data_IF_442597560884
#
_entry.id   IF_442597560884
#
_cell.length_a   1.000
_cell.length_b   1.000
_cell.length_c   1.000
_cell.angle_alpha   90.00
_cell.angle_beta   90.00
_cell.angle_gamma   90.00
#
_symmetry.space_group_name_H-M   'P 1'
#
loop_
_entity.id
_entity.type
_entity.pdbx_description
1 polymer ?
#
# COMPACT_ATOMS: atom_id res chain seq x y z
N UNK A 1 -14.74 -9.54 -27.14
CA UNK A 1 -14.86 -7.85 -25.36
C UNK A 1 -13.40 -8.07 -25.64
N UNK A 2 -12.81 -6.86 -26.71
CA UNK A 2 -11.36 -6.46 -25.82
C UNK A 2 -11.54 -6.59 -24.50
N UNK A 3 -10.35 -7.51 -23.82
CA UNK A 3 -10.23 -7.43 -22.59
C UNK A 3 -9.25 -6.32 -21.69
N UNK A 4 -9.78 -5.53 -21.50
CA UNK A 4 -9.39 -3.91 -21.10
C UNK A 4 -8.41 -3.93 -19.47
N UNK A 5 -7.45 -3.86 -19.96
CA UNK A 5 -6.84 -3.61 -18.90
C UNK A 5 -7.13 -3.13 -17.77
N UNK A 6 -7.09 -4.21 -15.96
CA UNK A 6 -7.58 -3.01 -14.87
C UNK A 6 -6.74 -2.01 -14.61
N UNK A 7 -7.97 -1.26 -14.07
CA UNK A 7 -7.60 -0.06 -12.93
C UNK A 7 -7.86 -0.03 -11.85
N UNK A 8 -6.38 0.46 -11.31
CA UNK A 8 -6.68 -0.18 -9.86
C UNK A 8 -5.44 1.37 -9.35
N UNK A 9 -6.49 2.25 -8.20
CA UNK A 9 -6.57 3.43 -7.88
C UNK A 9 -6.74 3.41 -6.24
N UNK A 10 -5.41 3.96 -5.74
CA UNK A 10 -5.38 3.74 -4.70
C UNK A 10 -5.85 5.36 -3.93
N UNK A 11 -6.80 5.20 -2.60
CA UNK A 11 -7.39 6.28 -2.52
C UNK A 11 -7.57 6.79 -0.95
N UNK A 12 -6.94 7.76 -0.38
CA UNK A 12 -7.03 8.29 1.06
C UNK A 12 -8.22 8.99 1.29
N UNK A 13 -8.70 9.09 2.68
CA UNK A 13 -9.27 9.79 3.07
C UNK A 13 -9.38 11.50 2.92
N UNK A 14 -7.96 11.77 2.67
CA UNK A 14 -7.70 13.11 2.13
C UNK A 14 -8.48 13.75 1.28
N UNK A 15 -8.53 13.26 0.48
CA UNK A 15 -9.99 13.28 -0.84
C UNK A 15 -11.48 14.58 -0.12
N UNK A 16 -11.97 13.65 1.10
CA UNK A 16 -12.53 14.59 1.58
C UNK A 16 -13.06 15.45 2.53
N UNK A 17 -13.43 16.76 2.72
CA UNK A 17 -13.59 17.79 3.17
C UNK A 17 -14.46 16.95 4.75
N UNK A 18 -15.43 16.58 4.95
CA UNK A 18 -15.88 15.91 5.82
C UNK A 18 -15.95 14.29 5.37
N UNK A 19 -15.73 13.55 6.75
CA UNK A 19 -15.71 12.36 7.32
C UNK A 19 -16.66 11.53 6.94
N UNK A 20 -17.92 12.32 7.78
CA UNK A 20 -18.98 12.26 8.15
C UNK A 20 -20.02 12.36 6.75
N UNK A 21 -19.41 12.46 5.92
CA UNK A 21 -20.33 12.73 4.72
C UNK A 21 -19.37 12.93 3.42
N UNK A 22 -18.88 11.88 2.86
CA UNK A 22 -17.86 11.28 2.16
C UNK A 22 -18.31 11.53 0.91
N UNK A 23 -19.33 11.80 0.44
CA UNK A 23 -19.88 11.40 -1.17
C UNK A 23 -19.71 12.65 -2.16
N UNK A 24 -19.48 13.56 -2.06
CA UNK A 24 -18.83 14.66 -2.41
C UNK A 24 -17.91 14.38 -2.98
N UNK A 25 -16.75 13.96 -2.16
CA UNK A 25 -15.55 13.51 -2.79
C UNK A 25 -15.09 12.48 -3.72
N UNK A 26 -16.09 11.31 -2.99
CA UNK A 26 -16.13 10.03 -4.13
C UNK A 26 -16.66 10.44 -5.41
N UNK A 27 -17.94 11.15 -5.28
CA UNK A 27 -18.22 11.71 -7.01
C UNK A 27 -17.38 12.50 -7.58
N UNK A 28 -16.56 13.31 -7.02
CA UNK A 28 -15.53 14.15 -7.49
C UNK A 28 -14.22 13.13 -8.08
N UNK A 29 -13.41 12.32 -7.21
CA UNK A 29 -13.16 11.10 -7.39
C UNK A 29 -13.20 10.32 -9.23
N UNK A 30 -14.55 10.17 -9.04
CA UNK A 30 -14.95 8.88 -9.80
C UNK A 30 -15.04 10.14 -11.31
N UNK A 31 -15.32 11.44 -11.50
CA UNK A 31 -15.73 12.47 -12.47
C UNK A 31 -14.31 12.30 -12.81
N UNK A 32 -13.40 13.05 -12.02
CA UNK A 32 -11.94 13.01 -12.41
C UNK A 32 -11.26 11.69 -13.11
N UNK A 33 -11.62 10.56 -12.64
CA UNK A 33 -11.03 9.54 -13.81
C UNK A 33 -11.78 9.01 -14.39
N UNK A 34 -13.00 9.38 -14.89
CA UNK A 34 -13.96 8.75 -15.89
C UNK A 34 -13.35 8.12 -16.82
N UNK A 35 -12.54 8.70 -17.42
CA UNK A 35 -11.87 8.72 -18.90
C UNK A 35 -11.35 7.40 -18.89
N UNK A 36 -10.13 7.13 -17.65
CA UNK A 36 -10.00 6.11 -17.48
C UNK A 36 -10.33 4.96 -16.86
N UNK A 37 -11.52 5.03 -16.37
CA UNK A 37 -12.37 3.99 -15.60
C UNK A 37 -13.04 3.51 -16.60
N UNK A 38 -13.60 4.27 -17.70
CA UNK A 38 -14.56 3.45 -18.63
C UNK A 38 -14.22 2.21 -19.62
N UNK A 39 -15.16 1.50 -19.17
CA UNK A 39 -15.36 0.15 -19.38
C UNK A 39 -14.41 -1.02 -18.93
N UNK A 40 -13.39 -0.78 -17.94
CA UNK A 40 -12.54 -1.69 -16.80
C UNK A 40 -12.90 -2.16 -15.64
N UNK A 41 -12.57 -3.36 -15.66
CA UNK A 41 -12.39 -3.74 -14.24
C UNK A 41 -11.94 -2.52 -13.26
N UNK A 42 -12.14 -2.23 -12.53
CA UNK A 42 -11.69 -1.19 -11.22
C UNK A 42 -11.61 -1.50 -10.07
N UNK A 43 -10.65 -1.33 -9.79
CA UNK A 43 -10.44 -1.90 -8.43
C UNK A 43 -9.73 -0.26 -7.57
N UNK A 44 -10.57 -0.59 -6.15
CA UNK A 44 -10.30 0.43 -5.20
C UNK A 44 -9.36 0.24 -4.44
N UNK A 45 -8.09 0.68 -4.10
CA UNK A 45 -6.83 0.21 -2.88
C UNK A 45 -7.61 1.86 -2.12
N UNK A 46 -8.51 1.34 -0.82
CA UNK A 46 -8.74 2.27 0.03
C UNK A 46 -7.70 2.28 1.19
N UNK A 47 -6.90 3.26 1.87
CA UNK A 47 -5.75 3.65 2.57
C UNK A 47 -6.25 4.38 3.72
N UNK A 48 -6.77 4.20 4.21
CA UNK A 48 -7.65 4.80 5.46
C UNK A 48 -6.71 4.79 6.47
N UNK A 49 -5.45 3.84 6.53
CA UNK A 49 -4.91 4.17 7.79
C UNK A 49 -2.97 3.07 7.23
N UNK A 50 -2.54 2.56 8.07
CA UNK A 50 -1.55 1.64 8.15
C UNK A 50 -1.47 0.17 8.38
N UNK A 51 -2.48 0.03 8.15
CA UNK A 51 -3.02 -1.42 8.62
C UNK A 51 -3.25 -1.62 10.28
N UNK A 52 -2.89 -0.79 11.27
CA UNK A 52 -3.08 -0.82 12.61
C UNK A 52 -4.78 -0.98 12.76
N UNK A 53 -5.31 -0.07 12.08
CA UNK A 53 -6.87 -0.38 11.88
C UNK A 53 -7.59 -1.79 11.92
N UNK A 54 -6.80 -2.37 10.98
CA UNK A 54 -7.25 -3.89 11.16
C UNK A 54 -6.56 -4.54 12.25
N UNK A 55 -5.17 -4.58 12.68
CA UNK A 55 -5.09 -5.02 14.01
C UNK A 55 -5.34 -4.69 15.17
N UNK A 56 -5.92 -3.75 15.16
CA UNK A 56 -6.71 -3.38 16.82
C UNK A 56 -8.02 -3.95 16.77
N UNK A 57 -9.03 -3.92 15.17
CA UNK A 57 -10.33 -3.99 14.88
C UNK A 57 -10.80 -5.50 16.00
N UNK A 58 -11.56 -5.06 17.06
CA UNK A 58 -12.19 -5.97 17.54
C UNK A 58 -13.80 -6.67 17.25
N UNK A 59 -13.54 -6.53 16.07
CA UNK A 59 -15.30 -6.78 15.46
C UNK A 59 -16.13 -6.13 15.50
N UNK A 60 -17.44 -6.20 15.01
CA UNK A 60 -18.85 -5.78 14.43
C UNK A 60 -19.71 -4.80 15.19
N UNK A 61 -19.72 -5.37 16.87
CA UNK A 61 -19.96 -4.30 17.97
C UNK A 61 -19.18 -3.46 18.59
N UNK A 62 -17.69 -3.53 17.99
CA UNK A 62 -17.06 -2.45 18.30
C UNK A 62 -16.92 -1.03 17.21
N UNK A 63 -17.88 -0.93 16.14
CA UNK A 63 -17.41 -0.03 15.56
C UNK A 63 -17.12 1.57 15.82
N UNK A 64 -17.96 1.80 17.38
CA UNK A 64 -17.75 3.15 17.52
C UNK A 64 -15.97 3.02 18.25
N UNK A 65 -15.29 2.45 18.05
CA UNK A 65 -14.09 2.31 18.67
C UNK A 65 -12.90 3.29 17.30
N UNK A 66 -12.42 4.15 17.95
CA UNK A 66 -11.62 5.05 16.95
C UNK A 66 -9.94 4.55 16.83
N UNK A 67 -9.56 4.83 15.61
CA UNK A 67 -8.12 4.41 15.44
C UNK A 67 -7.90 5.98 14.54
N UNK A 68 -6.12 5.86 14.50
CA UNK A 68 -5.67 6.67 13.77
C UNK A 68 -5.27 6.74 12.31
N UNK A 69 -6.07 7.75 11.75
CA UNK A 69 -6.11 7.45 10.17
C UNK A 69 -5.03 8.39 9.35
N UNK A 70 -4.94 7.81 8.53
CA UNK A 70 -4.10 8.21 7.66
C UNK A 70 -3.76 10.18 6.92
N UNK A 71 -3.59 10.89 8.31
CA UNK A 71 -4.00 12.27 7.85
C UNK A 71 -2.54 13.60 8.01
N UNK A 72 -1.50 12.01 7.92
CA UNK A 72 0.03 12.81 8.07
C UNK A 72 0.68 12.44 6.58
N UNK A 73 1.84 13.21 6.47
CA UNK A 73 1.93 13.00 5.05
C UNK A 73 3.61 12.50 5.12
N UNK A 74 3.76 12.28 6.12
CA UNK A 74 4.91 11.39 6.62
C UNK A 74 4.98 10.74 8.05
N UNK A 75 5.89 9.60 8.01
CA UNK A 75 6.16 8.93 9.50
C UNK A 75 5.57 9.23 10.49
N UNK A 76 4.45 8.90 10.98
CA UNK A 76 3.86 9.58 12.65
C UNK A 76 4.28 8.95 13.75
N UNK A 77 5.47 8.91 14.25
CA UNK A 77 6.07 8.21 15.35
C UNK A 77 5.11 8.99 16.77
N UNK A 78 4.36 10.30 16.49
CA UNK A 78 3.07 10.52 17.46
C UNK A 78 3.91 11.69 18.38
N UNK A 79 5.66 11.71 18.18
CA UNK A 79 6.32 12.62 19.20
C UNK A 79 6.59 13.76 18.58
N UNK A 80 6.36 15.22 19.23
CA UNK A 80 6.33 16.58 18.48
C UNK A 80 7.41 16.27 18.28
N UNK A 81 8.54 16.14 19.18
CA UNK A 81 10.29 16.85 19.30
C UNK A 81 10.78 15.49 17.99
N UNK A 82 10.39 14.85 17.55
CA UNK A 82 11.03 13.77 16.11
C UNK A 82 10.20 14.90 14.92
N UNK A 83 8.97 15.10 15.58
CA UNK A 83 8.66 16.07 13.91
C UNK A 83 9.42 17.56 14.16
N UNK A 84 9.47 18.06 14.74
CA UNK A 84 10.14 19.15 14.91
C UNK A 84 11.67 19.62 14.76
N UNK A 85 12.51 17.72 14.93
CA UNK A 85 13.76 17.99 14.41
C UNK A 85 13.74 17.72 13.01
N UNK A 86 12.80 16.46 12.51
CA UNK A 86 12.38 16.51 11.11
C UNK A 86 12.66 17.87 10.21
N UNK A 87 11.43 18.40 10.64
CA UNK A 87 11.47 20.12 10.12
C UNK A 87 12.31 20.91 10.35
N UNK A 88 13.33 20.76 11.05
CA UNK A 88 14.72 21.39 11.22
C UNK A 88 15.65 20.82 9.82
N UNK A 89 15.61 19.96 10.03
CA UNK A 89 16.71 18.94 9.27
C UNK A 89 16.21 19.16 7.75
N UNK A 90 14.93 19.16 7.49
CA UNK A 90 14.36 19.55 6.08
C UNK A 90 14.36 21.20 5.82
N UNK A 91 14.66 21.69 6.44
CA UNK A 91 14.13 23.32 6.04
C UNK A 91 16.15 23.37 5.93
N UNK A 92 16.61 22.96 6.54
CA UNK A 92 18.64 23.30 6.79
C UNK A 92 19.08 22.59 5.56
N UNK A 93 18.61 21.28 4.74
CA UNK A 93 18.74 21.09 3.70
C UNK A 93 18.41 21.77 2.07
N UNK A 94 16.96 22.40 2.79
CA UNK A 94 16.60 23.35 1.36
C UNK A 94 17.24 24.56 1.11
N UNK A 95 18.04 24.94 2.65
CA UNK A 95 18.81 26.50 2.54
C UNK A 95 20.10 26.37 2.16
N UNK A 96 20.58 25.25 2.36
CA UNK A 96 21.80 25.15 2.14
C UNK A 96 22.21 24.45 0.38
N UNK A 97 21.34 24.74 -0.36
CA UNK A 97 21.30 24.42 -2.00
C UNK A 97 21.27 22.67 -1.81
N UNK A 98 20.58 22.05 -1.30
CA UNK A 98 20.74 20.64 -1.09
C UNK A 98 19.72 20.00 -2.09
N UNK A 99 18.97 20.66 -2.99
CA UNK A 99 17.90 19.73 -3.71
C UNK A 99 18.57 18.63 -3.94
N UNK A 100 20.03 17.83 -3.75
CA UNK A 100 20.29 16.69 -3.73
C UNK A 100 20.78 16.32 -2.53
N UNK A 101 19.40 15.56 -1.54
CA UNK A 101 19.29 14.54 -1.29
C UNK A 101 19.37 13.59 -1.99
N UNK A 102 20.54 12.31 -1.53
CA UNK A 102 19.88 11.30 -2.01
C UNK A 102 18.81 10.43 -1.98
N UNK A 103 18.01 11.24 -1.87
CA UNK A 103 16.66 10.67 -2.04
C UNK A 103 15.86 11.98 -2.22
N UNK A 104 15.28 12.33 -3.68
CA UNK A 104 14.67 14.00 -4.26
C UNK A 104 13.18 13.69 -3.44
N UNK A 105 13.02 12.60 -2.96
CA UNK A 105 11.61 12.86 -2.41
C UNK A 105 10.74 12.94 -0.83
N UNK A 106 12.42 13.90 -0.26
CA UNK A 106 11.98 13.88 1.15
C UNK A 106 10.73 14.89 1.43
N UNK A 107 10.31 14.17 2.39
CA UNK A 107 8.97 14.32 2.72
C UNK A 107 8.48 15.14 3.09
N UNK A 108 9.08 16.14 2.47
CA UNK A 108 8.28 17.46 2.50
C UNK A 108 8.79 17.87 4.62
N UNK A 109 8.38 19.07 4.72
CA UNK A 109 7.89 19.34 5.88
C UNK A 109 6.48 18.28 6.67
N UNK A 110 6.95 17.30 7.57
CA UNK A 110 5.54 16.73 8.64
C UNK A 110 4.81 17.83 8.97
N UNK A 111 3.64 17.55 8.87
CA UNK A 111 2.46 18.16 9.15
C UNK A 111 1.29 17.52 8.97
N UNK A 112 -0.46 17.71 9.95
CA UNK A 112 -1.28 16.92 10.19
C UNK A 112 -2.02 17.38 9.20
N UNK A 113 -2.97 16.69 8.22
CA UNK A 113 -3.66 17.71 7.10
C UNK A 113 -5.01 17.71 7.80
N UNK A 114 -5.57 17.04 8.54
CA UNK A 114 -6.74 17.50 9.30
C UNK A 114 -6.71 16.62 10.76
N UNK A 115 -7.44 17.22 11.86
CA UNK A 115 -7.90 16.89 13.06
C UNK A 115 -9.29 15.89 12.70
N UNK A 116 -10.11 15.94 12.17
CA UNK A 116 -11.24 15.15 12.81
C UNK A 116 -10.85 13.37 12.56
N UNK A 117 -11.63 12.68 13.85
CA UNK A 117 -11.69 11.70 14.17
C UNK A 117 -12.48 10.45 12.66
N UNK A 118 -11.33 9.61 12.54
CA UNK A 118 -11.94 8.34 12.25
C UNK A 118 -12.18 7.31 13.60
N UNK A 119 -13.50 6.58 13.26
CA UNK A 119 -14.18 5.28 13.79
C UNK A 119 -14.38 4.43 12.24
N UNK A 120 -14.94 3.32 12.83
CA UNK A 120 -15.01 1.96 11.94
C UNK A 120 -16.54 2.41 11.57
N UNK A 121 -17.39 3.26 11.85
CA UNK A 121 -18.69 3.72 11.12
C UNK A 121 -18.30 4.37 10.41
N UNK A 122 -17.69 5.34 10.36
CA UNK A 122 -17.23 6.24 9.17
C UNK A 122 -16.67 5.81 8.06
N UNK A 123 -15.71 5.05 8.59
CA UNK A 123 -15.39 3.89 7.58
C UNK A 123 -15.85 3.18 6.42
N UNK A 124 -16.79 3.15 7.31
CA UNK A 124 -17.98 2.19 6.97
C UNK A 124 -19.05 2.66 5.65
N UNK A 125 -19.50 4.04 6.23
CA UNK A 125 -19.54 5.14 5.20
C UNK A 125 -18.89 5.49 3.82
N UNK A 126 -17.22 5.44 4.10
CA UNK A 126 -16.65 5.77 3.06
C UNK A 126 -16.97 4.39 2.28
N UNK A 127 -16.62 3.29 2.44
CA UNK A 127 -16.88 2.03 1.70
C UNK A 127 -18.39 2.59 0.53
N UNK A 128 -19.36 2.52 1.61
CA UNK A 128 -20.60 2.08 1.27
C UNK A 128 -21.11 3.49 0.43
N UNK A 129 -20.27 4.58 0.19
CA UNK A 129 -20.31 5.68 -0.93
C UNK A 129 -19.53 5.73 -1.99
N UNK A 130 -17.99 5.03 -1.85
CA UNK A 130 -17.52 4.04 -2.87
C UNK A 130 -18.47 3.14 -4.20
N UNK A 131 -18.94 2.20 -3.14
CA UNK A 131 -19.83 1.16 -3.71
C UNK A 131 -21.11 1.58 -4.61
N UNK A 132 -21.64 3.04 -3.59
CA UNK A 132 -22.96 3.41 -4.42
C UNK A 132 -22.47 3.63 -5.68
N UNK A 133 -21.49 5.19 -5.31
CA UNK A 133 -21.27 5.55 -6.44
C UNK A 133 -20.77 4.81 -7.80
N UNK A 134 -19.77 4.04 -7.65
CA UNK A 134 -19.73 3.30 -8.94
C UNK A 134 -21.38 2.30 -9.37
N UNK A 135 -21.93 1.96 -8.58
CA UNK A 135 -23.10 1.40 -8.92
C UNK A 135 -23.77 2.05 -10.09
N UNK A 136 -23.66 3.56 -9.37
CA UNK A 136 -24.45 4.49 -10.31
C UNK A 136 -23.92 4.14 -11.65
N UNK A 137 -22.86 4.51 -11.93
CA UNK A 137 -22.16 4.32 -13.32
C UNK A 137 -21.82 3.14 -13.51
N UNK A 138 -22.12 1.96 -13.19
CA UNK A 138 -22.04 0.74 -13.62
C UNK A 138 -20.82 0.04 -13.87
N UNK A 139 -20.04 0.79 -13.42
CA UNK A 139 -18.30 0.17 -13.02
C UNK A 139 -18.42 -1.06 -12.01
N UNK A 140 -17.68 -2.33 -13.24
CA UNK A 140 -17.12 -3.30 -11.83
C UNK A 140 -16.02 -3.37 -11.14
N UNK A 141 -16.69 -2.83 -9.58
CA UNK A 141 -15.91 -2.40 -9.11
C UNK A 141 -15.32 -3.44 -7.80
N UNK A 142 -14.18 -3.43 -7.34
CA UNK A 142 -13.42 -4.09 -6.07
C UNK A 142 -13.32 -2.81 -5.24
N UNK A 143 -13.18 -3.11 -4.13
CA UNK A 143 -12.82 -2.54 -2.72
C UNK A 143 -11.65 -3.49 -2.00
N UNK A 144 -10.24 -2.97 -2.23
CA UNK A 144 -9.70 -3.54 -1.33
C UNK A 144 -9.25 -2.59 -0.05
N UNK A 145 -8.55 -3.28 0.68
CA UNK A 145 -8.01 -2.57 1.72
C UNK A 145 -6.50 -2.45 1.64
N UNK A 146 -6.20 -1.65 2.20
CA UNK A 146 -4.43 -1.19 2.17
C UNK A 146 -3.76 -2.22 3.97
N UNK A 147 -3.03 -3.07 4.03
CA UNK A 147 -2.36 -3.13 4.94
C UNK A 147 -0.52 -3.21 4.89
N UNK A 148 0.17 -2.50 5.43
CA UNK A 148 1.43 -2.14 5.86
C UNK A 148 2.07 -2.30 6.75
N UNK A 149 3.42 -2.76 6.59
CA UNK A 149 4.01 -3.44 7.10
C UNK A 149 4.68 -2.59 8.26
N UNK A 150 5.17 -1.54 7.93
CA UNK A 150 5.78 -0.81 8.78
C UNK A 150 4.46 0.44 9.57
N UNK A 151 5.21 1.58 10.15
CA UNK A 151 4.04 2.69 10.89
C UNK A 151 4.33 3.81 9.79
N UNK A 152 4.48 3.95 8.16
CA UNK A 152 3.99 4.63 7.37
C UNK A 152 2.87 5.60 7.83
N UNK A 153 3.02 6.42 7.78
CA UNK A 153 1.65 7.38 7.42
C UNK A 153 0.86 7.76 8.75
N UNK A 154 0.79 6.75 9.87
CA UNK A 154 -0.15 6.97 10.79
C UNK A 154 0.50 6.33 12.66
N UNK A 155 0.23 6.26 13.17
CA UNK A 155 0.56 6.17 14.69
C UNK A 155 -0.02 4.54 14.28
N UNK A 156 1.34 3.37 14.84
CA UNK A 156 1.40 2.09 14.95
C UNK A 156 1.10 1.98 16.25
N UNK A 157 0.12 1.50 17.21
CA UNK A 157 0.03 1.15 18.60
C UNK A 157 0.37 -0.25 18.51
N UNK A 158 -0.28 -0.82 17.48
CA UNK A 158 -0.18 -2.64 17.83
C UNK A 158 1.30 -2.79 17.25
N UNK A 159 1.93 -2.05 16.35
CA UNK A 159 2.96 -2.86 16.15
C UNK A 159 4.35 -2.35 17.01
N UNK A 160 4.14 -1.11 17.44
CA UNK A 160 5.54 -0.51 17.94
C UNK A 160 5.41 -0.50 19.95
N UNK A 161 4.14 -0.03 20.17
CA UNK A 161 3.81 0.26 21.84
C UNK A 161 3.59 -1.59 22.15
N UNK A 162 2.12 -1.93 21.51
CA UNK A 162 1.65 -3.65 21.89
C UNK A 162 2.35 -4.87 21.89
N UNK A 163 3.18 -4.94 20.70
CA UNK A 163 3.59 -6.04 20.31
C UNK A 163 4.92 -5.29 19.63
N UNK A 164 5.84 -4.90 20.34
CA UNK A 164 7.12 -4.58 20.06
C UNK A 164 8.26 -5.90 19.56
N UNK A 165 7.82 -7.07 20.12
CA UNK A 165 8.38 -8.02 19.97
C UNK A 165 8.84 -8.57 18.05
N UNK A 166 7.70 -8.16 17.55
CA UNK A 166 7.41 -8.54 16.17
C UNK A 166 7.83 -7.31 15.85
N UNK A 167 8.20 -5.51 15.84
CA UNK A 167 8.59 -5.08 15.08
C UNK A 167 10.12 -5.15 15.10
N UNK A 168 10.78 -5.94 14.40
CA UNK A 168 12.01 -6.41 14.75
C UNK A 168 12.67 -6.07 13.01
N UNK A 169 11.84 -5.06 12.21
CA UNK A 169 12.58 -4.79 11.05
C UNK A 169 12.72 -3.15 10.52
N UNK A 170 13.30 -2.70 10.07
CA UNK A 170 13.61 -1.33 9.90
C UNK A 170 13.13 -0.47 8.73
N UNK A 171 12.55 0.36 8.25
CA UNK A 171 12.04 0.47 6.77
C UNK A 171 12.86 1.90 6.66
N UNK A 172 13.18 2.65 5.80
CA UNK A 172 13.83 3.61 5.08
C UNK A 172 12.70 4.70 4.57
N UNK A 173 11.87 5.25 5.59
CA UNK A 173 11.29 6.66 5.32
C UNK A 173 11.29 7.98 4.86
N UNK A 174 11.86 8.33 3.42
CA UNK A 174 12.40 9.30 3.47
C UNK A 174 13.49 9.66 3.46
N UNK A 175 14.92 9.01 3.58
CA UNK A 175 15.87 9.23 3.45
C UNK A 175 16.24 8.89 5.64
N UNK A 176 14.92 8.00 6.52
CA UNK A 176 15.52 7.97 7.86
C UNK A 176 14.83 6.29 7.99
N UNK A 177 16.14 5.68 8.68
CA UNK A 177 15.68 4.32 8.84
C UNK A 177 14.71 4.17 10.15
N UNK A 178 13.43 3.84 10.28
CA UNK A 178 12.47 3.90 11.28
C UNK A 178 12.31 2.50 11.48
N UNK A 179 12.62 1.93 13.27
CA UNK A 179 12.18 0.71 13.40
C UNK A 179 10.64 0.63 13.36
N UNK A 180 9.92 -0.65 13.24
CA UNK A 180 8.64 -1.05 12.81
C UNK A 180 7.85 -1.73 11.89
N UNK A 181 8.48 -2.49 10.96
CA UNK A 181 8.33 -3.14 10.15
C UNK A 181 8.01 -4.72 10.85
N UNK A 182 6.86 -5.10 10.78
CA UNK A 182 6.31 -5.99 11.51
C UNK A 182 7.01 -7.53 10.26
N UNK A 183 7.41 -8.65 10.96
CA UNK A 183 8.29 -9.68 11.09
C UNK A 183 7.35 -10.63 11.10
N UNK A 184 6.70 -11.40 10.42
CA UNK A 184 5.44 -12.52 10.32
C UNK A 184 5.97 -14.16 11.12
N UNK A 185 7.22 -14.13 10.63
CA UNK A 185 7.68 -15.42 11.32
C UNK A 185 8.25 -14.96 12.97
N UNK A 186 7.91 -13.90 13.32
CA UNK A 186 7.87 -13.81 14.70
C UNK A 186 6.74 -14.46 15.53
N UNK A 187 6.90 -14.75 16.89
CA UNK A 187 5.81 -15.08 17.85
C UNK A 187 5.46 -13.84 19.11
N UNK A 188 4.25 -13.83 18.84
CA UNK A 188 3.69 -12.94 19.85
C UNK A 188 3.77 -13.34 21.14
N UNK A 189 3.99 -12.19 22.15
CA UNK A 189 3.87 -12.20 23.73
C UNK A 189 2.10 -12.52 23.93
N UNK A 190 1.54 -13.34 25.05
CA UNK A 190 0.04 -13.53 25.47
C UNK A 190 -0.72 -11.74 25.14
N UNK A 191 -1.62 -11.75 24.91
CA UNK A 191 -2.20 -10.28 24.80
C UNK A 191 -3.76 -10.47 25.42
N UNK A 192 -4.15 -9.98 26.33
CA UNK A 192 -5.40 -10.08 26.56
C UNK A 192 -6.77 -9.22 26.12
N UNK A 193 -6.41 -8.23 24.90
CA UNK A 193 -7.45 -7.61 24.31
C UNK A 193 -7.95 -7.92 23.71
N UNK A 194 -9.43 -7.87 22.59
CA UNK A 194 -10.40 -8.00 21.99
C UNK A 194 -10.23 -8.03 20.81
N UNK A 195 -10.01 -8.78 19.92
CA UNK A 195 -9.61 -8.86 18.75
C UNK A 195 -10.58 -9.67 17.97
N UNK A 196 -11.35 -9.33 16.70
CA UNK A 196 -12.27 -10.37 15.94
C UNK A 196 -12.17 -11.26 15.44
N UNK A 197 -10.90 -11.67 15.02
CA UNK A 197 -10.38 -13.11 14.91
C UNK A 197 -9.98 -13.65 16.48
N UNK A 198 -9.68 -13.07 17.46
CA UNK A 198 -9.45 -13.59 18.76
C UNK A 198 -10.05 -12.99 19.87
N UNK A 199 -11.47 -13.25 20.13
CA UNK A 199 -11.84 -12.62 21.13
C UNK A 199 -12.13 -13.09 22.04
N UNK A 200 -10.81 -13.96 22.79
CA UNK A 200 -10.43 -14.21 24.18
C UNK A 200 -8.88 -13.76 24.35
N UNK A 201 -8.84 -13.12 23.01
CA UNK A 201 -7.10 -12.77 23.16
C UNK A 201 -5.82 -13.47 22.42
N UNK A 202 -4.64 -12.73 22.45
CA UNK A 202 -3.61 -13.50 21.02
C UNK A 202 -3.02 -14.91 22.66
N UNK A 203 -3.17 -15.58 22.21
CA UNK A 203 -2.36 -16.58 23.17
C UNK A 203 -0.55 -16.62 22.98
N UNK A 204 -0.28 -16.72 23.73
CA UNK A 204 1.42 -16.75 24.10
C UNK A 204 2.14 -17.75 23.03
N UNK A 205 2.98 -16.74 22.12
CA UNK A 205 3.85 -18.07 20.98
C UNK A 205 2.87 -18.20 19.91
N UNK A 206 1.82 -17.66 19.45
CA UNK A 206 1.20 -17.16 18.43
C UNK A 206 2.32 -17.04 16.93
N UNK A 207 2.36 -17.35 16.45
CA UNK A 207 3.24 -16.31 15.21
C UNK A 207 2.15 -15.57 14.42
N UNK A 208 2.69 -14.22 14.58
CA UNK A 208 2.43 -13.10 13.99
C UNK A 208 1.62 -13.04 12.92
N UNK A 209 2.16 -13.87 12.01
CA UNK A 209 1.64 -14.12 10.79
C UNK A 209 0.53 -14.62 10.59
N UNK A 210 0.35 -15.43 11.87
CA UNK A 210 -1.28 -16.24 11.81
C UNK A 210 -2.12 -15.32 12.25
N UNK A 211 -1.83 -14.35 12.94
CA UNK A 211 -2.69 -13.56 14.01
C UNK A 211 -3.04 -12.29 12.62
N UNK A 212 -2.29 -12.17 12.19
CA UNK A 212 -2.40 -10.87 11.09
C UNK A 212 -3.43 -11.67 10.02
N UNK A 213 -3.29 -12.77 9.38
CA UNK A 213 -4.38 -13.60 8.33
C UNK A 213 -5.32 -13.68 8.95
N UNK A 214 -5.98 -14.29 10.26
CA UNK A 214 -6.97 -14.26 10.70
C UNK A 214 -7.62 -13.25 10.82
N UNK A 215 -6.56 -11.95 11.31
CA UNK A 215 -7.44 -10.37 12.11
C UNK A 215 -8.08 -10.18 10.63
N UNK A 216 -7.32 -9.97 9.26
CA UNK A 216 -7.02 -9.30 8.26
C UNK A 216 -8.47 -10.21 7.39
N UNK A 217 -8.59 -11.09 7.56
CA UNK A 217 -9.69 -12.42 6.90
C UNK A 217 -10.95 -11.66 7.84
N UNK A 218 -11.40 -11.45 8.80
CA UNK A 218 -12.49 -11.17 9.93
C UNK A 218 -12.32 -9.77 9.44
N UNK A 219 -11.54 -8.66 9.17
CA UNK A 219 -12.12 -7.61 8.83
C UNK A 219 -12.70 -7.27 7.70
N UNK A 220 -11.60 -8.11 6.52
CA UNK A 220 -12.60 -8.10 5.46
C UNK A 220 -13.85 -8.49 5.26
N UNK A 221 -14.25 -9.85 5.54
CA UNK A 221 -15.51 -10.51 5.66
C UNK A 221 -16.35 -9.20 6.84
N UNK A 222 -16.32 -8.76 7.73
CA UNK A 222 -17.36 -7.86 8.76
C UNK A 222 -17.10 -6.43 7.54
N UNK A 223 -16.50 -5.67 6.73
CA UNK A 223 -16.53 -4.80 6.22
C UNK A 223 -17.47 -4.86 4.90
N UNK A 224 -17.39 -6.73 4.46
CA UNK A 224 -17.52 -6.66 3.03
C UNK A 224 -17.14 -6.16 2.12
N UNK A 225 -15.27 -6.40 2.25
CA UNK A 225 -14.50 -6.10 1.47
C UNK A 225 -14.06 -7.03 0.46
N UNK A 226 -13.96 -6.69 -0.75
CA UNK A 226 -13.50 -7.60 -2.29
C UNK A 226 -11.87 -8.36 -1.75
N UNK A 227 -10.96 -7.92 -0.95
CA UNK A 227 -9.84 -8.50 -0.56
C UNK A 227 -8.78 -7.48 0.38
N UNK A 228 -7.39 -7.73 0.11
CA UNK A 228 -6.37 -7.12 0.25
C UNK A 228 -5.32 -6.66 -0.52
N UNK A 229 -4.65 -5.50 -0.45
CA UNK A 229 -3.57 -5.05 -1.32
C UNK A 229 -2.44 -5.10 0.43
N UNK A 230 -1.52 -6.11 0.34
CA UNK A 230 -0.19 -5.83 0.80
C UNK A 230 0.49 -5.18 0.92
N UNK A 231 0.83 -4.12 1.37
CA UNK A 231 1.93 -2.90 1.02
C UNK A 231 3.25 -3.07 1.25
N UNK A 232 4.09 -2.53 0.30
CA UNK A 232 5.52 -2.16 0.55
C UNK A 232 5.91 -3.75 1.04
N UNK A 233 6.17 -4.57 0.60
CA UNK A 233 6.92 -5.96 0.99
C UNK A 233 6.41 -6.68 1.97
N UNK A 234 4.86 -6.43 2.16
CA UNK A 234 4.48 -7.66 3.71
C UNK A 234 4.57 -8.75 3.44
N UNK A 235 5.57 -8.88 4.82
CA UNK A 235 5.68 -9.97 5.10
C UNK A 235 7.01 -10.53 4.91
N UNK A 236 7.85 -9.46 4.14
CA UNK A 236 9.54 -9.18 4.04
C UNK A 236 10.11 -8.61 5.07
N UNK A 237 11.06 -8.62 5.68
CA UNK A 237 11.73 -7.82 7.04
C UNK A 237 13.34 -7.16 6.03
N UNK A 238 13.13 -5.89 6.12
CA UNK A 238 14.49 -5.86 5.56
C UNK A 238 14.25 -4.11 4.16
N UNK A 239 13.30 -3.88 4.02
CA UNK A 239 12.48 -2.34 3.23
C UNK A 239 13.60 -2.85 1.90
N UNK A 240 13.20 -3.18 0.84
CA UNK A 240 13.73 -3.21 -0.52
C UNK A 240 14.97 -2.97 -0.75
N UNK A 241 15.89 -3.31 0.35
CA UNK A 241 17.53 -3.33 0.03
C UNK A 241 17.83 -4.86 0.33
N UNK A 242 17.97 -5.41 -0.75
CA UNK A 242 18.41 -6.75 -0.63
C UNK A 242 19.70 -7.16 0.95
N UNK A 243 20.41 -6.13 1.39
CA UNK A 243 21.67 -6.06 1.73
C UNK A 243 20.93 -6.16 3.23
N UNK A 244 19.75 -5.44 3.82
CA UNK A 244 18.88 -5.55 4.88
C UNK A 244 18.39 -6.64 4.89
N UNK A 245 17.82 -7.57 4.53
CA UNK A 245 17.22 -8.13 4.72
C UNK A 245 18.01 -9.38 5.54
N UNK A 246 17.24 -10.09 6.51
CA UNK A 246 17.62 -11.06 7.43
C UNK A 246 17.90 -12.85 6.28
N UNK A 247 18.82 -13.11 7.06
CA UNK A 247 19.17 -14.57 6.43
C UNK A 247 18.09 -15.32 6.06
N UNK A 248 17.75 -15.69 4.80
CA UNK A 248 16.59 -16.16 4.35
C UNK A 248 16.95 -18.25 4.58
N UNK A 249 17.18 -18.31 6.24
CA UNK A 249 17.02 -19.69 6.53
C UNK A 249 16.19 -20.74 6.01
N UNK A 250 16.18 -21.93 6.28
CA UNK A 250 14.96 -22.84 5.94
C UNK A 250 13.37 -22.59 6.62
N UNK A 251 14.04 -22.08 8.12
CA UNK A 251 12.88 -22.01 8.93
C UNK A 251 12.06 -20.52 8.85
N UNK A 252 12.70 -20.00 8.09
CA UNK A 252 12.22 -18.51 7.97
C UNK A 252 11.48 -18.24 6.81
N UNK A 253 11.92 -19.48 5.65
CA UNK A 253 11.20 -19.43 4.40
C UNK A 253 9.91 -20.08 4.49
N UNK A 254 10.09 -20.66 5.56
CA UNK A 254 8.98 -21.63 6.03
C UNK A 254 7.81 -20.79 6.62
N UNK A 255 8.17 -20.08 7.46
CA UNK A 255 7.55 -18.65 8.02
C UNK A 255 7.12 -18.17 6.90
N UNK A 256 7.85 -17.49 5.81
CA UNK A 256 6.81 -16.42 5.11
C UNK A 256 6.01 -17.43 4.24
N UNK A 257 6.08 -18.71 3.79
CA UNK A 257 5.51 -19.64 3.09
C UNK A 257 4.11 -19.93 3.84
N UNK A 258 3.96 -19.99 4.92
CA UNK A 258 3.25 -20.01 6.24
C UNK A 258 2.29 -19.02 6.21
N UNK A 259 2.73 -17.43 5.95
CA UNK A 259 1.98 -16.89 6.32
C UNK A 259 0.74 -16.63 5.00
N UNK A 260 1.52 -16.59 3.81
CA UNK A 260 0.66 -16.52 2.59
C UNK A 260 -0.33 -17.57 2.87
N UNK A 261 -0.05 -19.04 2.98
CA UNK A 261 -0.99 -20.08 2.89
C UNK A 261 -2.20 -19.54 3.85
N UNK A 262 -1.47 -18.76 5.09
CA UNK A 262 -3.03 -18.36 6.33
C UNK A 262 -3.50 -17.34 5.41
N UNK A 263 -3.29 -16.48 4.59
CA UNK A 263 -3.41 -15.51 4.50
C UNK A 263 -4.34 -15.65 2.71
N UNK A 264 -4.50 -16.97 1.91
CA UNK A 264 -5.33 -17.26 1.24
C UNK A 264 -6.04 -18.09 2.28
N UNK A 265 -5.99 -18.67 3.12
CA UNK A 265 -6.95 -20.01 3.86
C UNK A 265 -8.15 -18.52 4.49
N UNK A 266 -7.54 -17.35 4.90
CA UNK A 266 -8.19 -16.24 5.66
C UNK A 266 -8.97 -15.84 4.57
N UNK A 267 -8.67 -15.36 3.34
CA UNK A 267 -9.42 -14.54 2.85
C UNK A 267 -11.07 -15.45 1.81
N UNK A 268 -10.23 -16.73 1.23
CA UNK A 268 -10.68 -17.47 0.48
C UNK A 268 -10.87 -17.32 -0.94
N UNK A 269 -11.52 -16.69 -1.50
CA UNK A 269 -12.09 -16.22 -2.67
C UNK A 269 -11.78 -14.82 -2.96
N UNK A 270 -11.68 -14.82 -2.20
CA UNK A 270 -11.10 -13.07 -1.62
C UNK A 270 -9.99 -12.47 -2.36
N UNK A 271 -9.87 -11.26 -3.22
CA UNK A 271 -8.00 -11.07 -3.71
C UNK A 271 -7.59 -10.80 -2.36
N UNK A 272 -6.01 -11.15 -3.38
CA UNK A 272 -5.04 -11.07 -2.70
C UNK A 272 -3.71 -10.32 -3.48
N UNK A 273 -3.79 -9.04 -3.41
CA UNK A 273 -2.82 -8.40 -4.13
C UNK A 273 -1.51 -8.11 -3.10
N UNK A 274 -0.45 -8.04 -4.07
CA UNK A 274 1.09 -7.83 -3.38
C UNK A 274 1.47 -6.76 -3.72
N UNK A 275 2.27 -5.69 -3.24
CA UNK A 275 2.99 -4.67 -3.79
C UNK A 275 4.81 -5.37 -3.59
N UNK A 276 5.42 -5.67 -4.51
CA UNK A 276 6.58 -5.86 -4.28
C UNK A 276 7.81 -5.54 -3.92
N UNK A 277 9.54 -6.08 -3.65
CA UNK A 277 10.11 -5.34 -3.17
C UNK A 277 11.27 -4.46 -3.75
N UNK A 278 10.64 -4.62 -4.99
CA UNK A 278 10.99 -3.32 -6.19
C UNK A 278 11.85 -4.21 -7.17
N UNK A 279 12.54 -5.51 -6.75
CA UNK A 279 13.43 -6.66 -6.88
C UNK A 279 12.71 -7.70 -8.02
N UNK A 280 13.52 -8.36 -8.92
CA UNK A 280 13.20 -9.57 -9.33
C UNK A 280 12.82 -10.98 -8.50
N UNK A 281 12.10 -11.36 -8.97
CA UNK A 281 12.21 -12.77 -8.05
C UNK A 281 13.12 -13.72 -7.49
N UNK A 282 13.86 -13.37 -8.46
CA UNK A 282 14.97 -14.61 -8.19
C UNK A 282 16.20 -13.82 -6.99
N UNK A 283 15.72 -12.22 -6.95
CA UNK A 283 16.43 -11.92 -5.56
C UNK A 283 15.52 -11.92 -4.86
N UNK A 284 14.37 -11.35 -5.16
CA UNK A 284 13.44 -11.99 -3.39
C UNK A 284 13.43 -13.69 -2.84
N UNK A 285 13.46 -14.23 -3.79
CA UNK A 285 13.61 -15.70 -3.74
C UNK A 285 15.03 -15.63 -2.51
N UNK A 286 16.36 -15.14 -2.89
CA UNK A 286 17.44 -15.45 -2.75
C UNK A 286 18.15 -14.60 -1.45
N UNK A 287 17.34 -13.86 -1.00
CA UNK A 287 17.79 -12.09 -0.21
C UNK A 287 16.54 -12.65 0.79
N UNK A 288 15.38 -12.60 0.47
CA UNK A 288 14.10 -12.58 1.58
C UNK A 288 13.74 -13.67 2.12
N UNK A 289 13.70 -15.23 1.16
CA UNK A 289 13.21 -16.39 1.41
C UNK A 289 11.81 -16.13 0.69
N UNK A 290 11.50 -15.74 0.18
CA UNK A 290 10.06 -15.38 -0.48
C UNK A 290 10.15 -16.52 -1.71
N UNK A 291 9.24 -17.45 -1.08
CA UNK A 291 9.02 -19.25 -1.86
C UNK A 291 8.07 -18.88 -3.20
N UNK A 292 8.40 -19.65 -4.31
CA UNK A 292 7.75 -19.12 -5.63
C UNK A 292 6.18 -20.36 -5.14
N UNK A 293 6.15 -20.72 -4.27
CA UNK A 293 4.96 -21.32 -3.51
C UNK A 293 3.71 -19.86 -2.85
N UNK A 294 4.83 -18.96 -2.47
CA UNK A 294 3.85 -17.59 -1.88
C UNK A 294 3.18 -17.20 -3.08
N UNK A 295 3.79 -16.92 -4.60
CA UNK A 295 3.37 -15.93 -5.57
C UNK A 295 1.79 -16.76 -5.75
N UNK A 296 2.08 -18.10 -6.01
CA UNK A 296 0.90 -18.93 -6.70
C UNK A 296 -0.50 -18.57 -5.67
N UNK A 297 -0.33 -18.21 -4.59
CA UNK A 297 -1.34 -18.10 -4.05
C UNK A 297 -1.92 -16.13 -3.43
N UNK A 298 -1.06 -15.34 -5.06
CA UNK A 298 -1.79 -14.33 -4.98
C UNK A 298 -2.58 -13.86 -6.34
N UNK A 299 -3.42 -13.38 -6.35
CA UNK A 299 -4.10 -12.78 -7.63
C UNK A 299 -3.61 -11.52 -8.82
N UNK A 300 -2.74 -10.56 -7.58
CA UNK A 300 -2.10 -9.83 -8.55
C UNK A 300 -0.53 -9.30 -7.62
N UNK A 301 0.25 -9.38 -8.22
CA UNK A 301 1.81 -8.92 -8.07
C UNK A 301 1.67 -7.02 -8.42
N UNK A 302 1.83 -6.27 -7.68
CA UNK A 302 1.84 -4.73 -8.37
C UNK A 302 3.69 -4.65 -8.09
N UNK A 303 4.09 -4.45 -9.55
CA UNK A 303 5.82 -4.28 -9.72
C UNK A 303 5.74 -2.96 -9.57
N UNK A 304 5.92 -2.35 -8.26
CA UNK A 304 6.07 -0.93 -7.84
C UNK A 304 7.33 -0.22 -8.33
N UNK A 305 7.20 1.10 -9.01
CA UNK A 305 8.33 1.85 -9.17
C UNK A 305 7.85 3.44 -8.74
N UNK A 306 7.43 3.34 -7.66
CA UNK A 306 7.16 4.71 -6.73
C UNK A 306 8.69 5.14 -6.83
N UNK A 307 8.93 6.73 -6.77
CA UNK A 307 10.24 7.17 -7.39
C UNK A 307 11.55 7.20 -6.53
N UNK A 308 11.21 6.48 -5.53
CA UNK A 308 12.29 6.20 -4.05
C UNK A 308 13.49 5.36 -4.14
N UNK A 309 13.67 4.29 -4.77
CA UNK A 309 14.41 3.49 -4.45
C UNK A 309 15.08 2.39 -6.05
N UNK A 310 14.11 2.13 -7.26
CA UNK A 310 14.75 1.57 -8.37
C UNK A 310 15.46 2.34 -9.46
N UNK A 311 16.48 1.60 -9.33
CA UNK A 311 17.06 2.01 -11.03
C UNK A 311 16.38 1.06 -11.90
N UNK A 312 16.05 2.29 -12.86
CA UNK A 312 15.03 2.20 -14.03
C UNK A 312 15.72 1.12 -14.84
N UNK A 313 16.81 0.21 -14.78
CA UNK A 313 17.37 -0.89 -15.56
C UNK A 313 16.94 -1.97 -14.69
N UNK A 314 16.21 -2.19 -13.31
CA UNK A 314 15.36 -3.60 -12.96
C UNK A 314 13.98 -3.31 -13.18
N UNK A 315 13.39 -2.10 -13.56
CA UNK A 315 12.31 -2.34 -13.76
C UNK A 315 11.59 -3.33 -14.62
N UNK A 316 11.93 -2.93 -15.76
CA UNK A 316 11.40 -4.38 -17.22
C UNK A 316 12.02 -5.52 -16.30
N UNK A 317 13.10 -6.12 -16.38
CA UNK A 317 13.80 -7.33 -15.69
C UNK A 317 12.46 -7.61 -14.46
N UNK A 318 12.11 -6.68 -13.73
CA UNK A 318 11.17 -7.33 -12.44
C UNK A 318 10.36 -7.33 -13.01
N UNK A 319 9.15 -6.57 -14.10
CA UNK A 319 8.49 -7.18 -14.62
C UNK A 319 8.09 -8.68 -15.13
N UNK A 320 9.24 -8.93 -16.65
CA UNK A 320 9.75 -9.77 -17.16
C UNK A 320 9.66 -11.06 -16.07
N UNK A 321 10.59 -11.00 -14.96
CA UNK A 321 10.86 -11.93 -13.81
C UNK A 321 9.26 -12.57 -13.15
N UNK A 322 8.46 -11.70 -12.75
CA UNK A 322 7.14 -11.62 -11.84
C UNK A 322 6.26 -12.41 -13.02
N UNK A 323 5.55 -11.88 -14.50
CA UNK A 323 4.98 -12.47 -15.99
C UNK A 323 5.28 -14.00 -16.19
N UNK A 324 6.68 -14.35 -15.71
CA UNK A 324 7.15 -15.60 -15.79
C UNK A 324 6.35 -16.57 -14.82
N UNK A 325 6.38 -15.95 -13.13
CA UNK A 325 5.92 -16.59 -12.18
C UNK A 325 4.94 -17.64 -12.41
N UNK A 326 3.71 -18.28 -12.07
CA UNK A 326 2.70 -19.38 -11.56
C UNK A 326 2.15 -18.60 -10.64
N UNK A 327 0.52 -18.27 -10.94
CA UNK A 327 -0.24 -17.50 -10.62
C UNK A 327 -0.87 -15.96 -10.44
N UNK A 328 0.58 -15.30 -10.59
CA UNK A 328 -0.04 -13.69 -10.29
C UNK A 328 -0.40 -12.85 -11.60
N UNK A 329 -1.59 -12.00 -11.71
CA UNK A 329 -0.95 -11.02 -13.12
C UNK A 329 -0.64 -10.39 -12.27
N UNK A 330 0.65 -9.52 -13.27
CA UNK A 330 0.95 -8.29 -13.02
C UNK A 330 0.69 -7.17 -13.43
N UNK A 331 0.52 -6.46 -12.20
CA UNK A 331 0.13 -4.84 -11.44
C UNK A 331 1.34 -3.90 -12.49
N UNK A 332 1.52 -2.97 -12.74
CA UNK A 332 2.74 -1.95 -13.01
C UNK A 332 2.26 -0.93 -12.49
N UNK A 333 2.84 -0.29 -11.69
CA UNK A 333 2.86 1.19 -11.01
C UNK A 333 2.68 2.13 -11.90
N UNK A 334 2.19 3.31 -12.06
CA UNK A 334 2.46 4.44 -12.83
C UNK A 334 2.41 5.68 -11.49
N UNK A 335 3.93 6.31 -11.57
CA UNK A 335 3.78 7.66 -10.68
C UNK A 335 3.65 9.03 -11.15
N UNK A 336 3.21 9.41 -10.29
CA UNK A 336 2.29 10.79 -10.45
C UNK A 336 2.56 11.91 -9.37
N UNK A 337 2.24 11.44 -8.31
CA UNK A 337 1.73 12.11 -7.06
C UNK A 337 2.04 10.69 -5.58
N UNK A 338 2.21 11.33 -4.65
CA UNK A 338 1.77 10.44 -3.35
C UNK A 338 1.24 10.64 -2.48
N UNK A 339 0.36 10.27 -1.74
CA UNK A 339 -0.20 10.97 -0.74
C UNK A 339 0.39 10.89 0.20
N UNK A 340 1.51 10.76 0.59
CA UNK A 340 2.11 9.76 1.34
C UNK A 340 3.60 11.03 2.17
N UNK A 341 3.89 11.04 0.75
CA UNK A 341 5.49 12.15 0.45
C UNK A 341 5.24 12.95 -0.54
N UNK A 342 5.71 14.30 -0.60
CA UNK A 342 5.74 15.18 -1.01
C UNK A 342 6.33 15.73 -2.07
N UNK A 343 6.08 14.89 -3.76
CA UNK A 343 6.24 14.73 -4.48
C UNK A 343 5.43 14.61 -5.84
N UNK A 344 6.10 15.53 -6.52
CA UNK A 344 5.48 15.26 -8.43
C UNK A 344 6.24 14.87 -9.38
N UNK A 345 5.94 13.62 -9.83
CA UNK A 345 6.97 12.62 -10.14
C UNK A 345 6.99 13.75 -11.91
N UNK A 346 6.55 14.01 -11.99
CA UNK A 346 6.06 14.91 -13.71
C UNK A 346 7.04 16.44 -13.66
N UNK A 347 7.19 16.78 -12.47
CA UNK A 347 7.94 17.82 -12.50
C UNK A 347 9.28 17.69 -11.68
N UNK A 348 9.69 16.80 -10.76
CA UNK A 348 10.23 16.88 -9.92
C UNK A 348 11.62 15.72 -10.24
N UNK A 349 11.04 14.44 -10.78
CA UNK A 349 11.72 13.15 -12.04
C UNK A 349 11.30 13.39 -12.57
N UNK A 350 11.11 14.23 -13.64
CA UNK A 350 10.70 14.13 -15.39
C UNK A 350 11.21 12.64 -15.82
N UNK A 351 12.53 12.76 -15.84
CA UNK A 351 12.99 11.67 -16.54
C UNK A 351 12.19 10.16 -16.06
N UNK A 352 11.74 9.94 -15.09
CA UNK A 352 11.08 8.66 -14.48
C UNK A 352 10.19 8.91 -15.06
N UNK A 353 9.13 9.93 -15.00
CA UNK A 353 7.82 10.29 -15.78
C UNK A 353 7.80 10.13 -17.46
N UNK A 354 8.79 10.36 -17.91
CA UNK A 354 8.97 10.08 -18.91
C UNK A 354 9.38 8.29 -19.74
N UNK A 355 10.20 7.84 -19.29
CA UNK A 355 10.05 6.43 -18.50
C UNK A 355 9.44 5.33 -18.85
N UNK A 356 8.45 5.64 -17.86
CA UNK A 356 7.13 4.79 -17.39
C UNK A 356 6.22 4.71 -19.08
N UNK A 357 5.86 5.86 -20.10
CA UNK A 357 5.61 6.14 -21.11
C UNK A 357 6.33 5.05 -22.24
N UNK A 358 7.57 5.11 -21.93
CA UNK A 358 8.45 4.46 -23.20
C UNK A 358 8.02 2.78 -22.55
N UNK A 359 8.36 2.79 -21.55
CA UNK A 359 7.65 1.33 -21.00
C UNK A 359 6.59 0.42 -21.34
N UNK A 360 5.74 1.35 -21.87
CA UNK A 360 4.06 1.45 -21.73
C UNK A 360 3.80 1.14 -23.49
N UNK A 361 5.06 2.33 -24.10
CA UNK A 361 5.19 1.56 -26.01
C UNK A 361 5.85 0.93 -26.20
N UNK A 362 6.83 0.01 -25.47
CA UNK A 362 7.24 -1.01 -25.82
C UNK A 362 7.03 -2.52 -25.80
N UNK A 363 7.38 -3.61 -25.79
CA UNK A 363 7.02 -5.00 -25.71
C UNK A 363 6.98 -6.12 -24.23
N UNK A 364 7.42 -5.12 -23.12
CA UNK A 364 6.68 -5.32 -21.73
C UNK A 364 5.33 -5.08 -21.58
N UNK A 365 4.58 -3.75 -22.40
CA UNK A 365 3.17 -3.68 -22.05
C UNK A 365 1.97 -5.16 -22.62
N UNK A 366 2.90 -5.64 -22.95
CA UNK A 366 2.25 -7.51 -23.26
C UNK A 366 1.60 -8.08 -22.49
N UNK A 367 2.92 -7.91 -21.07
CA UNK A 367 2.96 -8.78 -20.15
C UNK A 367 2.21 -8.23 -18.67
N UNK A 368 1.53 -6.75 -18.86
CA UNK A 368 0.95 -6.28 -17.68
C UNK A 368 -0.54 -6.61 -17.94
N UNK A 369 -1.26 -7.33 -16.56
CA UNK A 369 -2.62 -7.11 -16.71
C UNK A 369 -3.16 -6.20 -16.28
N UNK A 370 -2.89 -4.90 -15.66
CA UNK A 370 -3.29 -3.65 -15.09
C UNK A 370 -2.14 -2.88 -14.48
N UNK A 371 -2.65 -1.70 -14.33
CA UNK A 371 -2.29 -0.62 -13.74
C UNK A 371 -2.90 -0.05 -12.66
N UNK A 372 -1.91 0.80 -11.77
CA UNK A 372 -1.98 1.04 -10.51
C UNK A 372 -0.95 2.53 -9.78
N UNK A 373 -2.12 3.45 -9.46
CA UNK A 373 -1.73 4.80 -9.25
C UNK A 373 -2.20 5.10 -7.81
N UNK A 374 -1.49 6.32 -7.12
CA UNK A 374 -1.89 7.09 -5.96
C UNK A 374 -2.91 7.87 -6.58
N UNK A 375 -4.04 7.92 -6.15
CA UNK A 375 -5.80 8.87 -7.37
C UNK A 375 -5.09 10.26 -6.61
N UNK A 376 -4.68 10.68 -5.58
CA UNK A 376 -4.27 11.83 -4.76
C UNK A 376 -3.14 12.23 -4.12
N UNK A 377 -3.10 13.07 -4.17
CA UNK A 377 -1.34 13.66 -3.40
C UNK A 377 -1.55 13.59 -1.44
N UNK A 378 -0.87 14.06 -1.27
CA UNK A 378 -1.01 14.54 0.63
C UNK A 378 -1.63 15.64 1.15
N UNK A 379 -2.33 15.72 -0.11
CA UNK A 379 -3.48 17.29 -0.09
C UNK A 379 -4.93 16.92 0.00
N UNK A 380 -4.97 15.95 -0.65
CA UNK A 380 -5.88 15.05 -1.16
C UNK A 380 -6.56 15.64 -2.79
N UNK A 381 -5.67 16.22 -3.14
CA UNK A 381 -5.81 16.54 -4.62
C UNK A 381 -5.09 15.94 -5.80
N UNK A 382 -6.19 15.47 -6.54
CA UNK A 382 -6.01 14.17 -7.78
C UNK A 382 -4.81 14.62 -8.75
N UNK A 383 -4.52 13.41 -9.05
CA UNK A 383 -3.21 13.63 -10.22
C UNK A 383 -4.02 14.78 -11.44
N UNK A 384 -2.86 15.63 -11.71
CA UNK A 384 -3.22 16.85 -12.95
C UNK A 384 -3.56 16.05 -14.34
N UNK A 385 -4.98 16.62 -14.81
CA UNK A 385 -5.38 16.36 -15.70
C UNK A 385 -4.48 15.97 -16.90
N UNK A 386 -3.30 17.13 -17.21
CA UNK A 386 -2.52 16.67 -18.17
C UNK A 386 -1.51 15.63 -18.42
N UNK A 387 -0.54 15.29 -16.91
CA UNK A 387 0.16 13.93 -17.31
C UNK A 387 -0.55 12.95 -17.04
N UNK A 388 -1.75 13.19 -16.52
CA UNK A 388 -2.52 12.09 -16.38
C UNK A 388 -3.18 11.62 -18.05
N UNK A 389 -3.74 12.73 -18.48
CA UNK A 389 -4.07 12.60 -20.16
C UNK A 389 -3.38 12.17 -20.89
N UNK A 390 -2.04 12.58 -20.74
CA UNK A 390 -0.77 12.24 -21.59
C UNK A 390 -0.13 10.71 -21.37
N UNK A 391 -0.28 10.02 -20.08
CA UNK A 391 0.24 8.45 -20.31
C UNK A 391 -0.97 8.19 -20.05
N UNK A 392 -2.39 8.08 -20.05
CA UNK A 392 -3.63 7.25 -20.00
C UNK A 392 -3.64 6.97 -22.07
N UNK A 393 -3.44 8.13 -22.50
CA UNK A 393 -3.30 7.91 -24.10
C UNK A 393 -2.24 6.76 -24.61
N UNK A 394 -0.88 6.86 -24.25
CA UNK A 394 0.21 5.40 -24.06
C UNK A 394 -0.38 4.39 -23.66
N UNK A 395 -1.46 4.25 -22.72
CA UNK A 395 -1.87 3.32 -22.25
C UNK A 395 -3.35 2.68 -23.46
N UNK A 396 -3.84 3.66 -23.58
CA UNK A 396 -5.08 3.29 -24.46
C UNK A 396 -4.44 2.61 -26.08
N UNK A 397 -3.36 3.60 -26.31
CA UNK A 397 -2.74 3.11 -27.37
C UNK A 397 -1.96 1.56 -27.68
N UNK A 398 -1.66 0.99 -26.68
CA UNK A 398 -1.18 -0.31 -25.98
C UNK A 398 -2.36 -1.17 -26.60
N UNK A 399 -3.74 -0.90 -25.71
CA UNK A 399 -4.56 -2.20 -26.32
C UNK A 399 -5.45 -2.14 -27.02
N UNK A 400 -5.12 -1.22 -27.79
CA UNK A 400 -5.85 -1.23 -29.07
C UNK A 400 -4.86 -2.14 -30.31
#
# INVERSE_FOLDING_TARGET
>A
MNNRLEAVLWLTPKIFDDLTDPAPGVAAFFDHYAAYLDGRPVTVVFCPSNGDHILNYAGPDHRGDRFDWARYNCYAHGSPDLTRAHNLDWLTRVREGGERSFNPYSAGPMFTLSEQPMDYHVLAGCYAAIRAEAARRDLPLRILEYLEPGPEFCRSDWKTSRHPEVSSGTADAGGHIIPGVLDVTASLSPDASVYAAFPDGIPAGLPAGDFVAAQTGAYIEDFGLDGILLGNQFGLVGFWDPANAPAPTPERTAGVARFFERMRAALGDKQLYWMDTYWRADVEISAWGMPESAYSLMDAVLVCTFAVLVERTEIVPNVRSKAALDGPRVLYALDFVDPWYWYRTHLDDRRTYLYQRELLAGPVAALIGGFSFFANDTFGHFVPDRPLTETLAVILAAEC
#
